data_IF_801615671154
#
_entry.id   IF_801615671154
#
_cell.length_a   1.000
_cell.length_b   1.000
_cell.length_c   1.000
_cell.angle_alpha   90.00
_cell.angle_beta   90.00
_cell.angle_gamma   90.00
#
_symmetry.space_group_name_H-M   'P 1'
#
loop_
_entity.id
_entity.type
_entity.pdbx_description
1 polymer ?
#
# COMPACT_ATOMS: atom_id res chain seq x y z
N UNK A 1 11.76 -22.62 10.98
CA UNK A 1 10.21 -22.38 11.09
C UNK A 1 9.63 -21.74 9.85
N UNK A 2 8.56 -21.26 9.09
CA UNK A 2 8.26 -20.84 8.25
C UNK A 2 6.96 -20.65 8.81
N UNK A 3 7.10 -18.88 8.75
CA UNK A 3 5.69 -18.49 8.94
C UNK A 3 5.36 -17.08 7.77
N UNK A 4 3.70 -17.18 7.66
CA UNK A 4 3.43 -16.41 6.35
C UNK A 4 1.95 -15.69 7.10
N UNK A 5 2.46 -14.22 6.58
CA UNK A 5 1.56 -13.17 6.93
C UNK A 5 0.27 -12.63 5.94
N UNK A 6 -0.46 -13.11 5.64
CA UNK A 6 -1.52 -12.57 4.79
C UNK A 6 -2.37 -11.46 5.02
N UNK A 7 -2.87 -11.03 3.77
CA UNK A 7 -3.93 -9.56 3.57
C UNK A 7 -4.27 -9.67 2.55
N UNK A 8 -5.67 -9.15 2.79
CA UNK A 8 -6.81 -9.36 1.37
C UNK A 8 -6.26 -8.42 0.35
N UNK A 9 -5.52 -7.72 -0.03
CA UNK A 9 -5.18 -7.26 -0.96
C UNK A 9 -6.41 -6.61 -2.17
N UNK A 10 -6.31 -7.16 -3.43
CA UNK A 10 -7.50 -6.74 -4.46
C UNK A 10 -8.05 -8.51 -4.21
N UNK A 11 -7.61 -9.80 -3.85
CA UNK A 11 -8.11 -11.02 -3.80
C UNK A 11 -9.75 -10.57 -3.03
N UNK A 12 -9.33 -10.06 -2.18
CA UNK A 12 -10.75 -9.44 -0.96
C UNK A 12 -11.15 -8.40 -0.34
N UNK A 13 -11.64 -7.46 -1.02
CA UNK A 13 -11.37 -5.91 -1.12
C UNK A 13 -12.83 -5.86 0.09
N UNK A 14 -12.34 -5.68 1.52
CA UNK A 14 -13.28 -5.36 2.48
C UNK A 14 -13.36 -3.86 2.43
N UNK A 15 -14.60 -3.34 3.03
CA UNK A 15 -14.93 -2.15 3.00
C UNK A 15 -14.80 -1.20 4.24
N UNK A 16 -15.10 -1.95 5.59
CA UNK A 16 -15.13 -2.06 7.21
C UNK A 16 -15.52 -0.49 7.45
N UNK A 17 -16.32 0.35 6.58
CA UNK A 17 -17.14 1.70 6.38
C UNK A 17 -16.06 2.85 5.78
N UNK A 18 -14.94 1.96 5.37
CA UNK A 18 -13.88 3.20 4.56
C UNK A 18 -14.18 2.98 3.17
N UNK A 19 -13.75 4.08 2.29
CA UNK A 19 -13.73 4.14 0.94
C UNK A 19 -12.94 2.20 0.30
N UNK A 20 -13.55 2.60 -0.67
CA UNK A 20 -13.13 1.04 -1.48
C UNK A 20 -14.31 1.54 -2.89
N UNK A 21 -13.31 1.53 -4.18
CA UNK A 21 -13.56 1.41 -5.67
C UNK A 21 -13.74 0.38 -5.87
N UNK A 22 -13.73 -0.64 -5.74
CA UNK A 22 -14.60 -2.18 -6.48
C UNK A 22 -14.61 -2.90 -4.83
N UNK A 23 -15.52 -3.40 -5.21
CA UNK A 23 -16.54 -4.54 -4.04
C UNK A 23 -16.44 -6.20 -4.86
N UNK A 24 -14.94 -6.54 -4.81
CA UNK A 24 -14.80 -7.71 -4.99
C UNK A 24 -14.53 -8.64 -3.78
N UNK A 25 -14.57 -9.44 -3.85
CA UNK A 25 -14.37 -10.69 -2.84
C UNK A 25 -14.50 -12.53 -3.62
N UNK A 26 -12.73 -13.02 -3.19
CA UNK A 26 -13.21 -14.10 -4.27
C UNK A 26 -12.76 -15.08 -3.16
N UNK A 27 -12.88 -15.16 -1.99
CA UNK A 27 -13.03 -16.25 -0.49
C UNK A 27 -11.96 -15.64 0.17
N UNK A 28 -11.88 -16.10 1.00
CA UNK A 28 -10.59 -16.09 2.42
C UNK A 28 -9.51 -16.05 1.59
N UNK A 29 -8.50 -15.56 2.45
CA UNK A 29 -7.06 -15.38 2.25
C UNK A 29 -6.62 -16.40 2.03
N UNK A 30 -6.09 -17.66 1.59
CA UNK A 30 -5.41 -18.69 0.78
C UNK A 30 -3.86 -18.71 0.79
N UNK A 31 -3.63 -19.44 0.91
CA UNK A 31 -2.09 -19.49 0.51
C UNK A 31 -1.47 -20.72 -0.08
N UNK A 32 -1.05 -20.87 -1.05
CA UNK A 32 -0.21 -21.59 -1.29
C UNK A 32 1.32 -21.50 -1.32
N UNK A 33 2.15 -22.53 -1.13
CA UNK A 33 3.20 -22.17 -0.49
C UNK A 33 4.23 -23.28 -1.11
N UNK A 34 4.90 -22.97 -1.32
CA UNK A 34 6.34 -23.89 -2.51
C UNK A 34 7.80 -23.70 -2.11
N UNK A 35 8.55 -23.87 -1.32
CA UNK A 35 10.18 -23.95 -1.60
C UNK A 35 10.81 -24.99 -1.69
N UNK A 36 11.80 -25.22 -2.66
CA UNK A 36 12.65 -26.09 -3.07
C UNK A 36 14.37 -25.68 -2.18
N UNK A 37 14.73 -26.17 -1.69
CA UNK A 37 16.00 -26.39 -0.89
C UNK A 37 16.83 -27.51 -1.84
N UNK A 38 18.09 -26.26 -2.35
CA UNK A 38 19.06 -27.11 -2.96
C UNK A 38 20.17 -27.01 -1.80
N UNK A 39 20.77 -28.77 -1.79
CA UNK A 39 22.27 -28.53 -0.55
C UNK A 39 23.19 -28.49 -1.43
N UNK A 40 24.16 -28.41 -0.80
CA UNK A 40 25.84 -27.99 -1.45
C UNK A 40 26.03 -29.93 -1.84
N UNK A 41 25.65 -30.59 -1.50
CA UNK A 41 25.71 -31.90 -1.77
C UNK A 41 25.04 -32.55 -3.02
N UNK A 42 24.43 -31.86 -3.45
CA UNK A 42 23.29 -32.02 -4.53
C UNK A 42 22.09 -32.31 -4.03
N UNK A 43 22.20 -32.70 -2.79
CA UNK A 43 20.25 -33.27 -2.85
C UNK A 43 19.58 -32.24 -2.63
N UNK A 44 18.19 -32.46 -2.37
CA UNK A 44 16.99 -31.82 -2.88
C UNK A 44 16.14 -32.19 -1.67
N UNK A 45 15.23 -31.13 -1.06
CA UNK A 45 14.13 -30.88 0.01
C UNK A 45 13.27 -29.91 -0.85
N UNK A 46 12.00 -30.33 -0.57
CA UNK A 46 10.92 -29.64 -1.07
C UNK A 46 10.01 -29.52 -0.23
N UNK A 47 9.56 -28.26 0.84
CA UNK A 47 8.83 -28.01 1.22
C UNK A 47 7.06 -27.25 0.86
N UNK A 48 6.45 -27.84 1.02
CA UNK A 48 4.81 -27.17 0.66
C UNK A 48 3.73 -27.28 1.62
N UNK A 49 3.02 -26.09 1.93
CA UNK A 49 1.82 -25.54 2.92
C UNK A 49 0.96 -27.08 2.06
N UNK A 50 0.41 -27.91 3.92
CA UNK A 50 -0.08 -28.61 3.82
C UNK A 50 -1.19 -28.60 5.07
N UNK A 51 -2.18 -29.94 5.05
CA UNK A 51 -2.82 -29.66 6.76
C UNK A 51 -2.35 -29.80 7.99
N UNK A 52 -0.66 -30.19 7.47
CA UNK A 52 -0.30 -29.83 9.04
C UNK A 52 0.12 -28.78 9.37
N UNK A 53 0.19 -27.28 8.86
CA UNK A 53 0.25 -25.92 8.85
C UNK A 53 -1.12 -25.39 9.84
N UNK A 54 -0.60 -24.71 10.72
CA UNK A 54 -1.76 -23.84 11.78
C UNK A 54 -1.46 -22.47 11.48
N UNK A 55 -2.81 -21.98 11.46
CA UNK A 55 -3.00 -20.37 11.70
C UNK A 55 -3.79 -19.74 12.76
N UNK A 56 -3.54 -18.28 12.68
CA UNK A 56 -3.99 -17.93 14.16
C UNK A 56 -4.40 -16.04 13.75
N UNK A 57 -4.88 -15.42 14.00
CA UNK A 57 -5.12 -13.75 14.18
C UNK A 57 -4.02 -12.90 14.16
N UNK A 58 -3.81 -12.09 13.70
CA UNK A 58 -2.40 -11.49 13.23
C UNK A 58 -2.81 -9.93 14.16
N UNK A 59 -2.02 -9.72 14.33
CA UNK A 59 -2.14 -7.96 15.34
C UNK A 59 -2.93 -7.10 14.04
N UNK A 60 -2.98 -7.14 13.00
CA UNK A 60 -3.54 -6.33 12.18
C UNK A 60 -4.87 -6.79 12.11
N UNK A 61 -6.18 -5.69 12.83
CA UNK A 61 -7.77 -6.16 12.74
C UNK A 61 -8.03 -5.78 11.42
N UNK A 62 -7.78 -4.88 11.24
CA UNK A 62 -8.34 -4.42 9.15
C UNK A 62 -7.16 -3.82 8.80
N UNK A 63 -7.66 -4.51 7.24
CA UNK A 63 -6.54 -4.30 6.33
C UNK A 63 -7.62 -4.12 4.96
N UNK A 64 -7.27 -3.13 4.45
CA UNK A 64 -7.42 -2.38 2.85
C UNK A 64 -6.70 -1.94 1.97
N UNK A 65 -6.78 -2.55 0.65
CA UNK A 65 -6.16 -1.89 -0.24
C UNK A 65 -6.49 -0.34 -0.95
N UNK A 66 -7.52 -0.18 0.22
CA UNK A 66 -8.42 1.45 -0.46
C UNK A 66 -8.56 1.92 0.76
N UNK A 67 -8.98 1.38 2.33
CA UNK A 67 -9.29 1.86 3.51
C UNK A 67 -7.99 2.35 4.37
N UNK A 68 -6.72 1.65 3.84
CA UNK A 68 -5.77 1.69 4.66
C UNK A 68 -5.55 -0.13 5.83
N UNK A 69 -4.96 0.26 6.97
CA UNK A 69 -4.90 -0.82 7.73
C UNK A 69 -4.86 -0.15 9.19
N UNK A 70 -5.38 -1.16 10.52
CA UNK A 70 -5.66 -1.42 11.63
C UNK A 70 -4.70 -1.85 12.32
N UNK A 71 -3.71 -1.84 13.55
CA UNK A 71 -2.82 -2.83 13.73
C UNK A 71 -2.90 -2.25 15.44
N UNK A 72 -3.05 -3.72 15.55
CA UNK A 72 -2.81 -3.56 17.19
C UNK A 72 -1.57 -4.41 17.92
N UNK A 73 -0.75 -3.18 18.39
CA UNK A 73 0.55 -4.16 18.87
C UNK A 73 0.46 -5.08 20.03
N UNK A 74 -0.57 -4.85 20.91
CA UNK A 74 -1.11 -5.63 22.17
C UNK A 74 -0.97 -7.43 21.66
N UNK A 75 -1.69 -7.13 20.43
CA UNK A 75 -1.86 -9.22 20.00
C UNK A 75 -0.61 -9.96 19.32
N UNK A 76 0.34 -8.71 19.74
CA UNK A 76 1.75 -9.40 18.46
C UNK A 76 2.23 -10.33 19.55
N UNK A 77 2.41 -11.53 18.87
CA UNK A 77 2.73 -13.09 19.20
C UNK A 77 4.93 -13.38 18.73
N UNK A 78 5.16 -12.75 19.96
CA UNK A 78 6.66 -12.58 20.10
C UNK A 78 7.08 -13.70 19.25
N UNK A 79 8.36 -13.86 18.42
CA UNK A 79 8.93 -14.82 18.26
C UNK A 79 7.76 -16.09 16.98
N UNK A 80 6.66 -15.69 16.99
CA UNK A 80 5.87 -16.71 15.68
C UNK A 80 6.61 -17.61 14.41
N UNK A 81 7.86 -16.56 14.22
CA UNK A 81 8.30 -16.82 13.07
C UNK A 81 9.39 -17.93 13.06
N UNK A 82 9.77 -18.45 14.52
CA UNK A 82 11.22 -18.51 14.86
C UNK A 82 10.92 -20.29 15.00
N UNK A 83 12.34 -20.43 15.02
CA UNK A 83 12.19 -21.91 15.80
C UNK A 83 11.64 -22.03 17.06
N UNK A 84 11.14 -23.22 17.89
CA UNK A 84 10.91 -23.41 18.95
C UNK A 84 9.73 -22.55 19.47
N UNK A 85 9.14 -21.78 18.36
CA UNK A 85 7.77 -21.02 19.06
C UNK A 85 6.55 -22.13 19.09
N UNK A 86 5.88 -21.74 20.49
CA UNK A 86 5.10 -22.69 20.82
C UNK A 86 3.51 -22.15 20.30
N UNK A 87 2.96 -23.02 19.11
CA UNK A 87 1.94 -22.90 18.76
C UNK A 87 0.56 -23.92 18.70
N UNK A 88 1.02 -24.25 20.29
CA UNK A 88 -0.12 -25.10 20.54
C UNK A 88 -1.67 -24.35 20.76
N UNK A 89 -1.48 -22.94 20.90
CA UNK A 89 -3.12 -22.63 20.25
C UNK A 89 -3.49 -22.32 19.30
N UNK A 90 -2.72 -22.71 18.59
CA UNK A 90 -2.90 -21.90 16.76
C UNK A 90 -3.92 -22.95 16.58
N UNK A 91 -5.24 -22.84 15.54
CA UNK A 91 -5.70 -23.99 14.35
C UNK A 91 -5.25 -24.57 13.44
N UNK A 92 -5.68 -25.72 13.08
CA UNK A 92 -4.93 -26.50 12.09
C UNK A 92 -5.93 -25.40 10.75
N UNK A 93 -5.22 -25.13 9.49
CA UNK A 93 -5.50 -24.81 8.47
C UNK A 93 -6.77 -25.48 7.87
N UNK A 94 -7.75 -24.99 7.03
CA UNK A 94 -8.25 -25.92 6.01
C UNK A 94 -7.82 -25.49 4.76
N UNK A 95 -8.14 -27.21 4.36
CA UNK A 95 -7.56 -27.46 3.12
C UNK A 95 -8.63 -26.84 1.82
N UNK A 96 -8.13 -26.34 1.12
CA UNK A 96 -9.02 -25.58 -0.09
C UNK A 96 -8.67 -26.37 -1.15
N UNK A 97 -9.53 -26.70 -2.34
CA UNK A 97 -8.85 -26.73 -4.13
C UNK A 97 -8.46 -25.74 -4.40
N UNK A 98 -7.11 -26.05 -5.08
CA UNK A 98 -6.50 -25.51 -6.10
C UNK A 98 -6.91 -24.40 -6.73
N UNK A 99 -6.48 -23.03 -6.66
CA UNK A 99 -6.81 -21.84 -7.30
C UNK A 99 -7.19 -22.48 -9.57
N UNK A 100 -7.68 -22.22 -10.05
CA UNK A 100 -7.89 -23.09 -11.10
C UNK A 100 -7.02 -21.89 -11.79
N UNK A 101 -5.56 -22.35 -12.49
CA UNK A 101 -4.55 -21.54 -13.07
C UNK A 101 -3.35 -21.77 -12.98
N UNK A 102 -2.23 -21.25 -13.72
CA UNK A 102 -0.53 -21.98 -13.94
C UNK A 102 -0.27 -20.76 -12.76
N UNK A 103 1.06 -21.66 -11.71
CA UNK A 103 1.74 -20.88 -10.77
C UNK A 103 2.81 -20.42 -12.03
N UNK A 104 3.32 -19.27 -11.70
CA UNK A 104 4.21 -19.09 -12.13
C UNK A 104 5.14 -18.04 -11.04
N UNK A 105 6.51 -17.54 -10.89
CA UNK A 105 7.21 -16.80 -10.44
C UNK A 105 7.13 -15.42 -11.09
N UNK A 106 7.08 -14.46 -9.60
CA UNK A 106 7.04 -13.14 -10.55
C UNK A 106 8.12 -12.76 -11.22
N UNK A 107 7.82 -11.96 -12.36
CA UNK A 107 8.41 -11.69 -13.42
C UNK A 107 9.18 -10.09 -12.90
N UNK A 108 8.49 -9.19 -12.26
CA UNK A 108 9.25 -8.24 -12.50
C UNK A 108 9.99 -8.03 -11.25
N UNK A 109 10.50 -6.99 -10.89
CA UNK A 109 11.43 -6.32 -9.62
C UNK A 109 10.25 -6.44 -8.53
N UNK A 110 10.77 -6.26 -7.23
CA UNK A 110 9.94 -6.14 -6.31
C UNK A 110 9.39 -4.75 -6.46
N UNK A 111 8.25 -4.44 -5.77
CA UNK A 111 8.08 -3.34 -4.82
C UNK A 111 8.85 -3.39 -3.84
N UNK A 112 9.20 -2.00 -3.68
CA UNK A 112 10.46 -1.43 -2.57
C UNK A 112 10.02 -0.69 -1.95
N UNK A 113 10.67 -0.01 -0.09
CA UNK A 113 10.64 0.57 -0.02
C UNK A 113 12.03 1.83 -0.67
N UNK A 114 11.75 2.83 -1.89
CA UNK A 114 13.14 3.18 -1.84
C UNK A 114 13.64 4.43 -1.40
N UNK A 115 12.88 5.28 -1.18
CA UNK A 115 13.44 6.29 -0.46
C UNK A 115 12.48 6.77 1.14
N UNK A 116 12.87 7.40 2.10
CA UNK A 116 12.35 7.96 3.21
C UNK A 116 12.35 9.88 3.52
N UNK A 117 11.31 10.24 3.47
CA UNK A 117 11.13 11.71 3.56
C UNK A 117 10.71 11.92 5.29
N UNK A 118 11.32 12.84 5.49
CA UNK A 118 10.96 13.26 7.05
C UNK A 118 10.01 14.01 6.95
N UNK A 119 9.70 15.10 8.44
CA UNK A 119 8.92 16.41 8.21
C UNK A 119 9.68 17.17 8.19
N UNK A 120 8.83 18.31 6.97
CA UNK A 120 9.62 19.56 6.14
C UNK A 120 8.82 20.72 7.35
N UNK A 121 7.61 20.45 7.44
CA UNK A 121 6.89 21.57 8.72
C UNK A 121 5.74 20.60 9.68
N UNK A 122 5.25 21.28 10.18
CA UNK A 122 4.06 20.96 11.12
C UNK A 122 3.33 21.98 11.44
N UNK A 123 2.04 21.62 11.69
CA UNK A 123 1.22 22.56 11.75
C UNK A 123 0.03 21.82 12.99
N UNK A 124 0.11 22.60 14.04
CA UNK A 124 -1.01 22.06 15.06
C UNK A 124 -2.29 22.74 15.31
N UNK A 125 -3.35 22.14 14.71
CA UNK A 125 -4.17 22.57 14.38
C UNK A 125 -5.20 23.02 15.69
N UNK A 126 -6.26 24.44 15.25
CA UNK A 126 -6.42 25.14 16.72
C UNK A 126 -7.80 24.30 16.70
N UNK A 127 -8.60 24.87 17.67
CA UNK A 127 -10.16 24.02 17.59
C UNK A 127 -11.37 24.49 16.88
N UNK A 128 -10.90 25.99 16.34
CA UNK A 128 -11.53 26.37 15.18
C UNK A 128 -11.42 25.35 13.96
N UNK A 129 -10.17 25.13 13.53
CA UNK A 129 -9.65 24.57 12.18
C UNK A 129 -10.15 23.62 12.68
N UNK A 130 -10.30 22.67 13.86
CA UNK A 130 -10.66 20.74 14.00
C UNK A 130 -12.35 21.07 13.87
N UNK A 131 -12.82 22.08 14.19
CA UNK A 131 -14.26 22.16 14.33
C UNK A 131 -14.49 22.15 12.45
N UNK A 132 -13.74 23.19 11.73
CA UNK A 132 -14.06 23.45 10.39
C UNK A 132 -13.94 22.28 9.40
N UNK A 133 -12.34 21.46 10.02
CA UNK A 133 -12.36 20.71 9.21
C UNK A 133 -13.20 19.26 9.24
N UNK A 134 -13.75 19.26 10.99
CA UNK A 134 -14.81 18.41 10.70
C UNK A 134 -16.48 18.33 9.53
N UNK A 135 -16.64 19.31 9.91
CA UNK A 135 -17.67 19.75 9.05
C UNK A 135 -17.40 19.33 7.37
N UNK A 136 -15.98 19.88 6.87
CA UNK A 136 -15.54 19.93 5.99
C UNK A 136 -15.79 18.50 5.03
N UNK A 137 -14.79 17.62 6.39
CA UNK A 137 -14.13 16.08 5.86
C UNK A 137 -15.35 15.11 6.26
N UNK A 138 -16.46 15.54 6.68
CA UNK A 138 -17.60 14.74 7.64
C UNK A 138 -16.71 13.58 8.01
N UNK A 139 -15.73 13.81 9.04
CA UNK A 139 -14.98 12.82 9.83
C UNK A 139 -14.82 13.45 11.21
N UNK A 140 -15.17 13.21 12.37
CA UNK A 140 -14.66 13.76 13.46
C UNK A 140 -13.10 13.52 13.35
N UNK A 141 -12.58 14.75 13.62
CA UNK A 141 -11.05 15.31 13.78
C UNK A 141 -10.98 15.42 15.03
N UNK A 142 -9.89 14.98 15.74
CA UNK A 142 -9.26 14.59 17.14
C UNK A 142 -8.62 15.90 17.44
N UNK A 143 -9.21 16.78 18.49
CA UNK A 143 -8.39 17.81 19.07
C UNK A 143 -7.05 17.88 19.13
N UNK A 144 -5.74 16.86 19.02
CA UNK A 144 -5.15 16.46 19.22
C UNK A 144 -4.51 16.80 17.73
N UNK A 145 -5.20 17.02 16.76
CA UNK A 145 -4.58 16.94 15.63
C UNK A 145 -3.46 17.80 15.26
N UNK A 146 -2.66 16.83 14.54
CA UNK A 146 -1.14 17.55 13.72
C UNK A 146 -1.11 17.22 12.58
N UNK A 147 -1.31 18.39 11.27
CA UNK A 147 -0.64 18.36 10.21
C UNK A 147 0.93 18.37 9.59
N UNK A 148 1.38 17.15 9.05
CA UNK A 148 3.03 17.28 8.66
C UNK A 148 2.74 17.35 7.16
N UNK A 149 3.06 18.36 6.85
CA UNK A 149 4.27 18.19 5.52
C UNK A 149 5.31 17.61 5.66
N UNK A 150 5.24 16.65 4.43
CA UNK A 150 6.41 15.69 4.44
C UNK A 150 7.59 16.37 3.15
N UNK A 151 6.33 17.26 2.18
CA UNK A 151 7.65 18.30 1.31
C UNK A 151 7.68 17.20 -0.29
N UNK A 152 7.30 15.96 -0.08
CA UNK A 152 6.99 15.40 -1.30
C UNK A 152 5.34 14.36 -1.44
N UNK A 153 4.89 14.54 -2.15
CA UNK A 153 4.12 13.68 -2.88
C UNK A 153 4.34 12.54 -3.47
N UNK A 154 3.95 11.47 -2.35
CA UNK A 154 4.86 10.34 -3.51
C UNK A 154 3.84 8.72 -2.71
N UNK A 155 4.01 7.99 -4.07
CA UNK A 155 2.98 7.02 -3.19
C UNK A 155 3.54 6.27 -2.18
N UNK A 156 3.22 5.63 -0.99
CA UNK A 156 3.89 4.44 -0.08
C UNK A 156 2.89 4.60 0.93
N UNK A 157 3.22 4.78 2.37
CA UNK A 157 2.68 4.72 3.87
C UNK A 157 4.10 5.68 4.75
N UNK A 158 2.98 6.08 5.78
CA UNK A 158 4.08 6.65 6.86
C UNK A 158 4.39 5.23 7.89
N UNK A 159 5.83 5.81 8.15
CA UNK A 159 6.55 4.96 8.98
C UNK A 159 7.03 6.08 10.42
N UNK A 160 6.42 5.14 11.40
CA UNK A 160 6.25 5.62 12.90
C UNK A 160 7.20 5.47 13.77
N UNK A 161 8.18 5.87 14.47
CA UNK A 161 8.62 5.54 15.74
C UNK A 161 8.10 6.41 17.01
N UNK A 162 7.32 5.35 17.77
CA UNK A 162 6.44 5.79 19.00
C UNK A 162 6.74 5.90 20.42
N UNK A 163 6.39 6.50 21.39
CA UNK A 163 6.81 5.82 22.71
C UNK A 163 5.03 6.53 23.58
N UNK A 164 4.46 5.35 24.51
CA UNK A 164 3.30 5.98 25.09
C UNK A 164 3.02 4.50 25.75
N UNK A 165 1.70 4.86 26.74
CA UNK A 165 1.18 3.73 27.23
C UNK A 165 0.87 2.67 26.52
N UNK A 166 0.57 1.22 27.38
CA UNK A 166 -0.31 0.25 26.37
C UNK A 166 -2.08 0.32 26.35
N UNK A 167 -2.49 0.15 24.84
CA UNK A 167 -3.48 0.88 24.65
C UNK A 167 -3.93 2.41 24.12
N UNK A 168 -3.06 3.00 23.92
CA UNK A 168 -3.26 4.25 23.44
C UNK A 168 -3.15 4.04 21.78
N UNK A 169 -3.70 5.22 21.37
CA UNK A 169 -3.99 4.81 20.22
C UNK A 169 -3.92 6.07 19.05
N UNK A 170 -3.07 5.94 17.99
CA UNK A 170 -2.60 6.91 16.99
C UNK A 170 -3.35 6.30 15.39
N UNK A 171 -3.86 7.62 15.03
CA UNK A 171 -4.71 7.74 13.97
C UNK A 171 -4.03 8.73 12.84
N UNK A 172 -3.50 7.88 11.96
CA UNK A 172 -2.77 8.53 10.46
C UNK A 172 -3.06 8.73 9.49
N UNK A 173 -3.99 9.67 9.04
CA UNK A 173 -5.13 10.64 7.73
C UNK A 173 -3.97 10.83 6.89
N UNK A 174 -3.83 10.33 5.24
CA UNK A 174 -2.72 10.62 4.68
C UNK A 174 -3.29 11.37 3.19
N UNK A 175 -3.03 12.44 2.73
CA UNK A 175 -3.80 13.05 1.81
C UNK A 175 -2.86 13.86 1.01
N UNK A 176 -2.92 14.16 -0.40
CA UNK A 176 -2.26 14.58 -1.67
C UNK A 176 -2.46 16.28 -0.99
N UNK A 177 -3.65 16.70 -0.87
CA UNK A 177 -3.69 18.11 -0.53
C UNK A 177 -4.21 18.57 0.82
N UNK A 178 -4.31 19.71 1.17
CA UNK A 178 -5.19 19.80 2.61
C UNK A 178 -6.18 21.10 2.31
N UNK A 179 -7.28 20.79 3.10
CA UNK A 179 -8.20 21.85 3.57
C UNK A 179 -7.86 23.61 3.84
N UNK A 180 -8.83 24.34 3.48
CA UNK A 180 -8.49 25.72 3.49
C UNK A 180 -8.25 26.11 5.15
N UNK A 181 -8.08 24.86 6.36
CA UNK A 181 -8.30 24.69 7.86
C UNK A 181 -7.26 23.65 7.96
N UNK A 182 -6.34 23.64 6.80
CA UNK A 182 -4.87 23.79 7.15
C UNK A 182 -5.22 21.38 7.76
N UNK A 183 -6.60 20.89 7.18
CA UNK A 183 -7.13 19.42 7.53
C UNK A 183 -6.53 18.53 6.25
N UNK A 184 -5.85 17.74 6.92
CA UNK A 184 -5.76 16.45 5.39
C UNK A 184 -7.05 16.31 4.33
N UNK A 185 -7.05 16.74 3.35
CA UNK A 185 -8.29 16.45 2.22
C UNK A 185 -8.43 15.70 1.50
N UNK A 186 -8.79 14.33 1.76
CA UNK A 186 -9.23 13.03 0.78
C UNK A 186 -10.60 13.05 0.11
N UNK A 187 -10.70 14.69 -0.35
CA UNK A 187 -12.34 14.52 -0.71
C UNK A 187 -12.16 14.34 -2.41
N UNK A 188 -11.58 14.08 -3.22
CA UNK A 188 -11.11 14.02 -4.25
C UNK A 188 -10.72 12.44 -4.53
N UNK A 189 -9.56 11.49 -3.40
CA UNK A 189 -8.64 10.59 -3.49
C UNK A 189 -8.84 9.50 -3.29
N UNK A 190 -10.60 9.29 -2.88
CA UNK A 190 -10.94 8.35 -2.39
C UNK A 190 -10.99 8.54 -0.66
N UNK A 191 -12.02 8.70 0.06
CA UNK A 191 -12.29 8.79 1.79
C UNK A 191 -12.74 7.95 1.73
N UNK A 192 -12.74 7.12 3.55
CA UNK A 192 -12.01 7.30 4.21
C UNK A 192 -10.55 6.63 3.81
N UNK A 193 -9.24 7.38 3.47
CA UNK A 193 -8.29 6.01 4.09
C UNK A 193 -7.78 6.41 5.13
N UNK A 194 -6.86 5.75 5.76
CA UNK A 194 -6.38 5.96 7.09
C UNK A 194 -5.68 4.55 7.98
N UNK A 195 -4.68 4.73 8.64
CA UNK A 195 -3.95 3.64 9.81
C UNK A 195 -4.21 4.30 10.69
N UNK A 196 -4.49 2.99 11.43
CA UNK A 196 -4.29 3.03 12.81
C UNK A 196 -3.60 2.34 13.75
N UNK A 197 -2.55 2.52 14.74
CA UNK A 197 -1.95 2.09 15.83
C UNK A 197 -2.13 1.47 17.03
N UNK A 198 -2.14 0.89 17.65
CA UNK A 198 -2.49 0.60 19.05
C UNK A 198 -1.35 0.35 19.46
N UNK A 199 -0.60 1.01 20.43
CA UNK A 199 0.89 0.39 21.05
C UNK A 199 0.76 -0.47 22.46
N UNK A 200 1.54 -1.39 22.26
CA UNK A 200 1.69 -2.21 23.05
C UNK A 200 2.25 -1.94 24.76
N UNK A 201 2.81 -0.56 24.55
CA UNK A 201 3.23 0.24 25.73
C UNK A 201 4.53 -0.28 26.37
N UNK A 202 5.45 -0.24 25.33
CA UNK A 202 7.33 -0.71 25.14
C UNK A 202 7.82 0.58 25.44
N UNK A 203 8.79 0.40 25.20
CA UNK A 203 9.93 1.90 25.45
C UNK A 203 10.02 2.62 24.05
N UNK A 204 10.47 2.27 22.93
CA UNK A 204 9.86 2.45 21.66
C UNK A 204 9.14 1.33 20.57
N UNK A 205 8.30 2.05 19.70
CA UNK A 205 7.69 1.09 19.00
C UNK A 205 7.72 1.28 17.87
N UNK A 206 8.17 0.85 16.95
CA UNK A 206 8.60 1.23 15.15
C UNK A 206 7.05 0.29 14.66
N UNK A 207 6.74 1.06 14.17
CA UNK A 207 5.60 0.31 12.69
C UNK A 207 5.65 1.22 11.58
N UNK A 208 5.19 0.55 10.39
CA UNK A 208 4.16 0.94 9.15
C UNK A 208 3.38 -0.37 8.88
N UNK A 209 2.36 0.38 7.84
CA UNK A 209 1.35 -0.87 7.25
C UNK A 209 2.20 -1.72 6.76
N UNK A 210 1.27 -2.87 6.33
CA UNK A 210 1.91 -3.97 5.14
C UNK A 210 1.35 -4.34 4.24
N UNK A 211 0.00 -3.67 3.84
CA UNK A 211 -1.01 -4.65 2.99
C UNK A 211 -1.71 -3.47 1.96
N UNK A 212 -0.97 -2.48 2.73
CA UNK A 212 -1.97 -1.02 1.62
C UNK A 212 -0.91 0.21 1.64
N UNK A 213 -1.02 1.18 1.02
CA UNK A 213 -0.34 1.97 -0.06
C UNK A 213 -1.53 3.11 -0.16
N UNK A 214 -0.60 4.23 -0.23
CA UNK A 214 -1.41 5.88 -0.46
C UNK A 214 -0.83 6.46 -1.39
N UNK A 215 -1.33 7.42 -2.47
CA UNK A 215 -0.53 8.30 -2.54
C UNK A 215 -0.79 9.93 -1.84
N UNK A 216 -0.22 10.22 -1.10
CA UNK A 216 0.01 11.68 -0.56
C UNK A 216 1.43 12.04 -0.49
N UNK A 217 0.85 14.13 0.36
CA UNK A 217 2.22 14.08 0.87
C UNK A 217 2.12 14.82 1.95
N UNK A 218 1.27 15.00 2.68
CA UNK A 218 0.26 14.82 3.77
C UNK A 218 0.22 14.13 5.22
N UNK A 219 0.60 14.19 6.16
CA UNK A 219 -0.26 13.06 6.84
C UNK A 219 -0.60 13.88 8.63
N UNK A 220 -1.78 14.02 8.71
CA UNK A 220 -2.59 14.17 9.67
C UNK A 220 -2.36 12.94 10.49
N UNK A 221 -1.72 13.38 12.09
CA UNK A 221 -1.43 12.71 13.49
C UNK A 221 -2.49 13.16 13.97
N UNK A 222 -3.21 12.37 14.74
CA UNK A 222 -4.12 12.04 15.87
C UNK A 222 -4.25 11.27 17.21
N UNK A 223 -4.04 11.68 18.34
CA UNK A 223 -3.95 10.86 19.62
C UNK A 223 -2.34 10.88 19.99
N UNK A 224 -2.03 11.63 19.04
CA UNK A 224 -0.09 11.97 19.85
C UNK A 224 0.51 13.23 19.55
N UNK A 225 1.60 13.81 20.55
CA UNK A 225 2.37 14.50 19.98
C UNK A 225 3.63 14.35 19.66
N UNK A 226 4.33 15.43 18.98
CA UNK A 226 5.83 15.34 18.99
C UNK A 226 6.72 15.71 19.88
N UNK A 227 7.56 14.69 19.67
CA UNK A 227 9.20 14.71 20.62
C UNK A 227 8.93 16.30 20.66
N UNK A 228 9.24 16.84 22.03
CA UNK A 228 9.77 18.26 22.48
C UNK A 228 8.17 19.42 22.21
N UNK A 229 7.39 18.53 22.40
CA UNK A 229 5.85 19.36 22.13
C UNK A 229 5.22 19.06 23.93
N UNK A 230 4.47 20.01 24.21
CA UNK A 230 4.05 20.11 25.53
C UNK A 230 2.89 18.91 25.26
N UNK A 231 2.69 18.46 26.53
CA UNK A 231 2.17 17.39 26.44
C UNK A 231 0.99 16.91 27.54
N UNK A 232 0.07 17.45 27.80
CA UNK A 232 -0.71 18.06 29.36
C UNK A 232 -1.94 16.70 28.95
N UNK A 233 -1.79 16.27 27.86
CA UNK A 233 -2.47 15.18 28.43
C UNK A 233 -2.49 13.49 28.52
N UNK A 234 -1.12 13.68 28.39
CA UNK A 234 -0.14 12.20 28.37
C UNK A 234 -0.43 11.36 27.43
N UNK A 235 -0.72 11.83 26.18
CA UNK A 235 -0.38 11.14 24.46
C UNK A 235 0.70 10.49 24.70
N UNK A 236 0.54 9.89 23.25
CA UNK A 236 1.57 9.13 22.80
C UNK A 236 3.16 10.20 22.42
N UNK A 237 4.01 10.15 22.61
CA UNK A 237 5.05 10.84 21.71
C UNK A 237 5.89 10.27 20.80
N UNK A 238 5.50 11.26 19.74
CA UNK A 238 5.58 10.82 18.06
C UNK A 238 7.48 10.43 18.59
N UNK A 239 8.54 10.17 18.66
CA UNK A 239 10.16 9.43 18.78
C UNK A 239 10.20 10.23 16.84
N UNK A 240 9.72 9.69 16.10
CA UNK A 240 9.57 10.07 14.37
C UNK A 240 8.88 9.30 13.54
N UNK A 241 8.86 9.90 12.50
CA UNK A 241 7.89 10.20 11.53
C UNK A 241 8.06 10.27 10.17
N UNK A 242 8.38 9.57 9.31
CA UNK A 242 8.66 10.22 8.02
C UNK A 242 7.37 8.84 6.65
N UNK A 243 7.47 9.21 5.55
CA UNK A 243 7.09 8.96 4.35
C UNK A 243 7.76 7.94 4.01
N UNK A 244 7.47 6.69 3.58
CA UNK A 244 8.35 5.69 2.60
C UNK A 244 7.81 5.64 1.71
N UNK A 245 8.61 6.19 0.52
CA UNK A 245 8.26 5.90 -1.05
C UNK A 245 8.45 5.02 -1.52
N UNK A 246 7.14 4.35 -1.72
CA UNK A 246 7.17 2.48 -2.62
C UNK A 246 7.05 2.81 -3.36
N UNK A 247 7.74 2.17 -4.66
CA UNK A 247 7.28 1.73 -6.05
C UNK A 247 8.25 0.38 -6.55
N UNK A 248 8.29 0.22 -7.62
CA UNK A 248 9.03 -1.19 -8.38
C UNK A 248 10.40 -0.85 -8.48
N UNK A 249 11.50 -1.49 -8.04
CA UNK A 249 13.01 -1.81 -8.26
C UNK A 249 13.44 -1.16 -9.58
N UNK A 250 12.65 -1.40 -10.57
CA UNK A 250 13.09 -1.00 -11.82
C UNK A 250 14.51 0.14 -12.08
N UNK A 251 15.76 0.10 -12.75
CA UNK A 251 16.47 1.07 -12.46
C UNK A 251 16.28 1.88 -13.13
N UNK A 252 17.08 3.31 -12.70
CA UNK A 252 16.75 4.49 -13.60
C UNK A 252 18.23 4.31 -14.64
N UNK A 253 17.93 4.58 -16.20
CA UNK A 253 18.64 4.06 -17.63
C UNK A 253 19.20 5.31 -17.87
N UNK A 254 18.56 6.42 -17.33
CA UNK A 254 18.25 7.86 -18.01
C UNK A 254 18.97 8.98 -17.00
N UNK A 255 19.68 10.19 -17.91
CA UNK A 255 19.43 10.77 -17.17
C UNK A 255 18.96 12.62 -18.03
N UNK A 256 18.25 13.31 -17.42
CA UNK A 256 17.96 14.50 -18.07
C UNK A 256 18.31 15.39 -17.72
N UNK A 257 19.03 16.83 -17.84
CA UNK A 257 19.51 17.96 -18.04
C UNK A 257 19.27 19.25 -18.89
N UNK A 258 19.00 20.08 -18.83
CA UNK A 258 18.25 21.31 -19.34
C UNK A 258 18.94 22.29 -18.92
N UNK A 259 19.35 23.57 -19.48
CA UNK A 259 19.66 24.84 -19.29
C UNK A 259 18.55 25.37 -18.90
N UNK A 260 17.70 25.20 -19.22
CA UNK A 260 16.32 25.87 -18.83
C UNK A 260 15.72 25.10 -17.81
N UNK A 261 15.24 25.43 -16.50
CA UNK A 261 15.11 24.57 -15.36
C UNK A 261 13.47 24.36 -15.00
N UNK A 262 12.68 24.85 -16.56
CA UNK A 262 11.07 24.42 -16.30
C UNK A 262 11.23 22.93 -16.86
N UNK A 263 12.25 22.65 -17.98
CA UNK A 263 12.05 21.43 -18.49
C UNK A 263 12.95 20.84 -17.71
N UNK A 264 13.78 20.81 -16.92
CA UNK A 264 14.18 20.15 -16.06
C UNK A 264 13.25 19.98 -14.71
N UNK A 265 12.43 20.74 -13.90
CA UNK A 265 11.66 20.35 -12.95
C UNK A 265 10.20 19.70 -14.32
N UNK A 266 10.22 20.21 -14.96
CA UNK A 266 8.63 19.38 -15.74
C UNK A 266 8.87 17.21 -15.51
N UNK A 267 10.31 17.06 -16.06
CA UNK A 267 10.85 15.90 -16.09
C UNK A 267 11.10 15.09 -14.57
N UNK A 268 10.99 15.96 -13.55
CA UNK A 268 11.47 15.20 -12.38
C UNK A 268 9.93 15.20 -11.50
N UNK A 269 9.03 16.20 -12.11
CA UNK A 269 7.34 15.71 -11.62
C UNK A 269 7.38 14.82 -12.39
N UNK A 270 7.23 14.38 -13.88
CA UNK A 270 6.39 13.03 -14.90
C UNK A 270 7.22 11.72 -14.11
N UNK A 271 9.04 12.29 -13.84
CA UNK A 271 9.36 11.16 -13.32
C UNK A 271 8.65 10.59 -11.92
N UNK A 272 8.70 11.38 -10.51
CA UNK A 272 8.29 11.10 -9.73
C UNK A 272 6.47 10.46 -9.90
N UNK A 273 5.88 10.95 -10.72
CA UNK A 273 4.48 10.71 -10.88
C UNK A 273 4.54 9.55 -11.25
N UNK A 274 5.50 8.88 -12.46
CA UNK A 274 6.13 7.52 -13.26
C UNK A 274 5.92 6.24 -12.00
N UNK A 275 6.92 7.01 -11.18
CA UNK A 275 7.45 5.73 -9.80
C UNK A 275 6.51 5.62 -8.98
N UNK A 276 5.71 6.73 -8.57
CA UNK A 276 4.36 6.73 -8.15
C UNK A 276 3.29 5.77 -8.56
N UNK A 277 3.38 5.66 -9.74
CA UNK A 277 2.46 4.38 -10.32
C UNK A 277 3.12 2.88 -10.88
N UNK A 278 4.50 3.20 -11.06
CA UNK A 278 5.24 1.82 -10.94
C UNK A 278 5.31 1.18 -9.68
N UNK A 279 4.08 0.24 -9.82
CA UNK A 279 3.72 -0.65 -8.41
C UNK A 279 4.23 -1.94 -9.24
N UNK A 280 3.35 -3.24 -8.60
CA UNK A 280 3.19 -4.60 -9.20
C UNK A 280 2.96 -4.43 -10.55
N UNK A 281 1.74 -3.38 -11.35
CA UNK A 281 1.23 -3.16 -12.08
C UNK A 281 1.52 -1.66 -12.44
N UNK A 282 1.59 -1.26 -13.78
CA UNK A 282 1.27 0.12 -13.82
C UNK A 282 0.35 0.97 -13.54
N UNK A 283 -0.29 1.97 -12.67
CA UNK A 283 -1.30 2.22 -12.07
C UNK A 283 -1.85 3.55 -12.66
N UNK A 284 -3.08 3.95 -12.89
CA UNK A 284 -3.76 5.28 -13.21
C UNK A 284 -3.30 6.43 -12.14
N UNK A 285 -3.53 5.60 -10.68
CA UNK A 285 -3.42 6.64 -9.63
C UNK A 285 -3.25 5.94 -8.88
N UNK A 286 -1.85 6.29 -7.46
CA UNK A 286 -2.01 5.50 -5.95
C UNK A 286 -2.74 5.86 -5.24
N UNK A 287 -3.93 6.22 -5.62
CA UNK A 287 -4.73 5.89 -4.65
C UNK A 287 -6.13 5.59 -4.22
N UNK A 288 -7.27 6.71 -5.20
CA UNK A 288 -8.69 5.70 -5.26
C UNK A 288 -8.97 4.54 -5.78
N UNK A 289 -7.98 4.75 -7.51
CA UNK A 289 -8.18 3.17 -8.45
C UNK A 289 -6.83 2.12 -8.37
N UNK A 290 -6.22 2.55 -8.02
CA UNK A 290 -5.04 1.78 -8.29
C UNK A 290 -5.20 0.42 -9.28
N UNK A 291 -5.18 0.52 -10.72
CA UNK A 291 -6.16 -0.29 -11.50
C UNK A 291 -4.88 0.02 -12.90
N UNK A 292 -4.32 -1.37 -13.38
CA UNK A 292 -3.49 -1.33 -14.29
C UNK A 292 -4.38 -1.08 -15.50
N UNK A 293 -4.80 0.23 -15.80
CA UNK A 293 -5.53 0.78 -16.99
C UNK A 293 -4.55 0.39 -18.26
N UNK A 294 -4.80 -0.18 -19.39
CA UNK A 294 -3.91 -0.71 -20.30
C UNK A 294 -3.45 0.68 -21.27
N UNK A 295 -4.08 1.62 -21.04
CA UNK A 295 -4.10 2.89 -21.70
C UNK A 295 -2.85 3.50 -21.48
N UNK A 296 -2.10 3.43 -19.83
CA UNK A 296 -1.11 3.77 -19.29
C UNK A 296 0.00 3.76 -20.23
N UNK A 297 0.09 1.95 -20.41
CA UNK A 297 1.26 1.23 -20.58
C UNK A 297 1.52 1.74 -21.92
N UNK A 298 0.36 2.04 -22.94
CA UNK A 298 0.38 2.48 -24.37
C UNK A 298 0.87 4.43 -24.31
N UNK A 299 0.27 4.82 -23.75
CA UNK A 299 0.69 6.41 -23.58
C UNK A 299 2.10 6.65 -23.14
N UNK A 300 2.38 6.23 -21.79
CA UNK A 300 3.63 6.61 -21.69
C UNK A 300 4.97 5.93 -22.03
N UNK A 301 4.34 4.46 -23.14
CA UNK A 301 5.78 3.33 -23.30
C UNK A 301 7.15 4.22 -23.41
N UNK A 302 7.10 4.97 -24.63
CA UNK A 302 8.44 5.56 -25.46
C UNK A 302 8.94 6.21 -23.86
N UNK A 303 8.29 6.98 -23.23
CA UNK A 303 8.81 7.66 -22.35
C UNK A 303 9.52 6.84 -20.94
N UNK A 304 8.98 5.92 -20.96
CA UNK A 304 9.14 4.46 -19.86
C UNK A 304 10.45 4.10 -20.44
N UNK A 305 10.20 3.71 -21.63
CA UNK A 305 11.59 2.86 -22.29
C UNK A 305 12.75 3.48 -22.04
N UNK A 306 12.88 5.14 -22.33
CA UNK A 306 13.74 6.03 -22.47
C UNK A 306 14.67 6.01 -21.45
N UNK A 307 13.68 5.90 -20.00
CA UNK A 307 14.00 6.36 -18.81
C UNK A 307 13.86 5.51 -17.32
N UNK A 308 13.50 3.70 -17.91
CA UNK A 308 14.02 3.08 -17.01
C UNK A 308 14.08 1.42 -17.63
N UNK A 309 14.56 0.52 -16.48
CA UNK A 309 15.25 -0.47 -16.94
C UNK A 309 13.52 -1.55 -17.10
N UNK A 310 13.09 -2.01 -18.01
CA UNK A 310 11.57 -2.52 -18.17
C UNK A 310 12.10 -3.97 -18.59
N UNK A 311 12.99 -5.11 -18.64
CA UNK A 311 13.50 -5.93 -19.36
C UNK A 311 12.76 -7.02 -18.51
N UNK A 312 13.04 -6.61 -16.86
CA UNK A 312 12.00 -7.57 -16.15
C UNK A 312 10.36 -6.77 -15.97
N UNK A 313 10.31 -5.53 -16.16
CA UNK A 313 8.99 -5.48 -15.94
C UNK A 313 8.02 -5.74 -17.20
N UNK A 314 8.07 -5.42 -18.25
CA UNK A 314 7.09 -5.21 -19.48
C UNK A 314 7.33 -6.58 -19.98
N UNK A 315 7.82 -7.89 -19.53
CA UNK A 315 7.41 -9.26 -19.82
C UNK A 315 6.25 -9.38 -18.85
N UNK A 316 5.84 -8.89 -17.56
CA UNK A 316 4.81 -8.82 -16.52
C UNK A 316 3.48 -8.37 -17.15
N UNK A 317 3.82 -6.95 -17.58
CA UNK A 317 2.95 -6.54 -18.22
C UNK A 317 1.79 -7.25 -19.27
N UNK A 318 2.78 -7.78 -20.22
CA UNK A 318 2.58 -8.37 -21.34
C UNK A 318 1.94 -9.94 -20.94
N UNK A 319 1.85 -10.47 -20.07
CA UNK A 319 1.89 -11.66 -19.31
C UNK A 319 0.32 -11.27 -18.79
N UNK A 320 0.25 -10.13 -18.18
CA UNK A 320 -1.03 -9.84 -17.13
C UNK A 320 -2.16 -9.52 -18.52
N UNK A 321 -1.83 -9.25 -19.33
CA UNK A 321 -2.37 -9.09 -20.83
C UNK A 321 -2.91 -10.30 -21.62
N UNK A 322 -2.11 -11.03 -21.49
CA UNK A 322 -2.29 -12.10 -22.30
C UNK A 322 -3.36 -12.84 -21.18
N UNK A 323 -2.93 -12.95 -20.00
CA UNK A 323 -4.24 -13.86 -18.84
C UNK A 323 -5.27 -12.99 -18.98
N UNK A 324 -5.46 -12.11 -19.34
CA UNK A 324 -6.74 -11.16 -19.18
C UNK A 324 -7.56 -11.04 -20.65
N UNK A 325 -6.63 -11.49 -21.64
CA UNK A 325 -7.92 -12.09 -22.72
C UNK A 325 -9.00 -12.57 -22.93
N UNK A 326 -9.64 -11.72 -23.50
CA UNK A 326 -11.42 -12.52 -23.65
C UNK A 326 -11.31 -13.22 -24.24
N UNK A 327 -11.83 -14.64 -24.39
CA UNK A 327 -11.83 -16.19 -25.54
C UNK A 327 -12.15 -15.26 -27.19
N UNK A 328 -13.02 -14.50 -27.20
CA UNK A 328 -13.04 -13.78 -28.70
C UNK A 328 -11.89 -12.82 -29.13
N UNK A 329 -10.68 -12.77 -28.55
CA UNK A 329 -9.31 -12.21 -28.51
C UNK A 329 -9.78 -10.17 -28.13
N UNK A 330 -10.98 -9.87 -27.61
CA UNK A 330 -10.84 -8.78 -27.15
C UNK A 330 -9.63 -8.69 -25.64
N UNK A 331 -8.80 -7.50 -25.68
CA UNK A 331 -8.29 -6.93 -24.58
C UNK A 331 -9.24 -6.23 -23.39
N UNK A 332 -9.20 -6.61 -22.42
CA UNK A 332 -9.92 -5.37 -20.92
C UNK A 332 -9.55 -4.30 -21.10
N UNK A 333 -10.04 -3.34 -20.59
CA UNK A 333 -9.44 -2.34 -20.33
C UNK A 333 -8.65 -2.08 -19.70
N UNK A 334 -8.41 -2.90 -17.88
CA UNK A 334 -7.15 -3.16 -17.06
C UNK A 334 -7.02 -4.41 -16.93
N UNK A 335 -5.56 -4.74 -16.81
CA UNK A 335 -4.99 -5.96 -16.71
C UNK A 335 -3.85 -6.10 -15.13
N UNK A 336 -4.16 -6.40 -14.43
CA UNK A 336 -5.07 -7.58 -14.15
C UNK A 336 -6.63 -7.06 -13.84
N UNK A 337 -7.87 -8.00 -14.48
CA UNK A 337 -9.03 -7.45 -14.90
C UNK A 337 -9.77 -8.44 -13.53
N UNK A 338 -9.55 -6.96 -12.32
CA UNK A 338 -10.44 -7.41 -11.20
C UNK A 338 -11.94 -7.50 -11.25
N UNK A 339 -12.26 -6.79 -12.30
CA UNK A 339 -13.83 -6.23 -12.54
C UNK A 339 -13.95 -6.31 -13.89
N UNK A 340 -14.66 -6.62 -14.49
CA UNK A 340 -15.49 -6.52 -16.09
C UNK A 340 -15.89 -5.31 -15.79
N UNK A 341 -15.84 -4.30 -16.61
CA UNK A 341 -16.59 -2.97 -16.80
C UNK A 341 -17.39 -3.38 -18.34
N UNK A 342 -18.65 -3.90 -17.91
CA UNK A 342 -19.49 -4.01 -18.67
C UNK A 342 -21.06 -3.33 -18.72
N UNK A 343 -21.94 -2.80 -19.91
CA UNK A 343 -22.94 -1.94 -19.60
C UNK A 343 -22.99 -1.59 -21.04
N UNK A 344 -24.00 -0.97 -21.57
CA UNK A 344 -24.48 -0.16 -22.39
C UNK A 344 -23.44 1.03 -22.51
N UNK A 345 -23.06 0.22 -23.97
CA UNK A 345 -22.03 1.87 -24.23
C UNK A 345 -20.57 1.59 -23.72
N UNK A 346 -20.23 0.43 -22.95
CA UNK A 346 -18.71 0.20 -22.47
C UNK A 346 -18.34 -1.06 -23.18
N UNK A 347 -19.11 -1.72 -24.18
CA UNK A 347 -18.39 -2.51 -25.14
C UNK A 347 -17.16 -1.98 -25.77
N UNK A 348 -17.16 -0.48 -25.81
CA UNK A 348 -16.54 0.74 -26.47
C UNK A 348 -15.22 0.48 -25.84
N UNK A 349 -14.56 -0.04 -24.47
CA UNK A 349 -13.31 0.33 -23.59
C UNK A 349 -13.10 -0.73 -23.44
N UNK A 350 -13.17 -2.04 -24.81
CA UNK A 350 -12.09 -2.84 -25.17
C UNK A 350 -11.17 -2.66 -25.57
N UNK A 351 -9.99 -2.49 -25.42
CA UNK A 351 -8.44 -2.02 -25.65
C UNK A 351 -8.22 -2.88 -26.92
N UNK A 352 -7.89 -1.69 -27.90
CA UNK A 352 -6.79 -2.66 -29.43
C UNK A 352 -5.88 -3.71 -28.94
N UNK A 353 -5.40 -4.96 -29.55
CA UNK A 353 -4.10 -5.16 -29.33
C UNK A 353 -3.41 -4.06 -29.42
N UNK A 354 -3.22 -3.69 -30.57
CA UNK A 354 -2.38 -2.64 -31.34
C UNK A 354 -2.25 -1.67 -30.27
N UNK A 355 -2.25 -1.47 -29.04
CA UNK A 355 -1.74 -0.41 -27.85
C UNK A 355 -0.86 -1.32 -27.27
#
# INVERSE_FOLDING_TARGET
AIGVLLGNGFYNVVGGGRYRKLQIGFGPETLFFKMLIRYTDGTQQEVMSDGTWKYTLSPITFNSIYGGEDYDARMEQKGWNKPGFNDAGWKSVVIQESPKGILRPQLTTPVKIMKRYGIKTSHKLTPEEVEAATKETKRTVDPSAILLDMGQNLAGFPEITVRGKRGQKITMVVAEAITDNNAANQRQTGRQHYYTYTLKGNKNETWHPRFSYYGFRYIQVEGAVLKGQKNPDKLPVIQNIQSCFVHNAAADVSTFECSNPIFTSAHNLIHNAVRSNMQAVFTDCPHREKLGWLEQNHLNGPGLLYNYDLTAYAPQIMQNMADAQHPNGAMPTTAPEYVVFEGPGMDAFAESPEW
#
